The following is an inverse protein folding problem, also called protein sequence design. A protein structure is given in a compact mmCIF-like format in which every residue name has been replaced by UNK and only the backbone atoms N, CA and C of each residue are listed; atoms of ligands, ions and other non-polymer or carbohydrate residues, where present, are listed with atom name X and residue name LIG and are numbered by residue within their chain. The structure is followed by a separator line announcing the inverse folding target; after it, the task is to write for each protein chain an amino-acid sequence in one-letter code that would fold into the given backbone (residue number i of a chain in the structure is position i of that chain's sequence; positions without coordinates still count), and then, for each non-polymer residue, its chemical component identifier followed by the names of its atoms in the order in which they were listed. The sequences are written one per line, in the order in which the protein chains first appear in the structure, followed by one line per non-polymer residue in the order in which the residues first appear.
data_IF_600693359982
#
_entry.id   IF_600693359982
#
_cell.length_a   1.000
_cell.length_b   1.000
_cell.length_c   1.000
_cell.angle_alpha   90.00
_cell.angle_beta   90.00
_cell.angle_gamma   90.00
#
_symmetry.space_group_name_H-M   'P 1'
#
loop_
_entity.id
_entity.type
_entity.pdbx_description
1 polymer ?
#
# COMPACT_ATOMS: atom_id res chain seq x y z
N UNK A 1 -34.34 -47.81 9.18
CA UNK A 1 -34.60 -46.08 9.02
C UNK A 1 -33.81 -45.42 9.16
N UNK A 2 -32.39 -46.44 10.07
CA UNK A 2 -30.58 -45.23 10.00
C UNK A 2 -30.01 -45.16 8.39
N UNK A 3 -30.45 -46.45 7.47
CA UNK A 3 -29.52 -45.99 6.21
C UNK A 3 -30.38 -45.02 5.67
N UNK A 4 -31.37 -44.59 5.38
CA UNK A 4 -31.75 -43.24 4.89
C UNK A 4 -31.48 -41.85 5.60
N UNK A 5 -30.94 -41.67 6.96
CA UNK A 5 -30.44 -40.57 7.46
C UNK A 5 -29.17 -40.50 7.00
N UNK A 6 -28.00 -41.16 6.91
CA UNK A 6 -27.27 -41.69 6.28
C UNK A 6 -26.95 -40.75 4.93
N UNK A 7 -27.58 -41.00 3.98
CA UNK A 7 -27.91 -41.06 2.40
C UNK A 7 -28.28 -39.60 2.72
N UNK A 8 -29.14 -39.12 3.20
CA UNK A 8 -30.19 -37.81 3.40
C UNK A 8 -28.18 -36.56 3.96
N UNK A 9 -28.16 -36.95 4.91
CA UNK A 9 -26.64 -36.39 5.45
C UNK A 9 -25.21 -36.19 4.23
N UNK A 10 -24.91 -37.09 3.46
CA UNK A 10 -24.11 -37.53 2.63
C UNK A 10 -24.59 -36.23 1.45
N UNK A 11 -25.88 -35.97 0.93
CA UNK A 11 -26.22 -35.57 0.18
C UNK A 11 -26.21 -34.05 0.41
N UNK A 12 -26.60 -33.63 1.35
CA UNK A 12 -26.83 -32.26 1.82
C UNK A 12 -25.19 -31.87 2.09
N UNK A 13 -24.42 -32.51 2.57
CA UNK A 13 -22.98 -32.18 2.43
C UNK A 13 -21.93 -31.83 1.19
N UNK A 14 -22.32 -32.50 0.07
CA UNK A 14 -21.95 -32.24 -1.30
C UNK A 14 -23.00 -31.52 -2.06
N UNK A 15 -24.19 -31.03 -1.49
CA UNK A 15 -24.69 -29.67 -1.86
C UNK A 15 -23.97 -28.49 -1.31
N UNK A 16 -24.03 -28.68 -0.25
CA UNK A 16 -23.26 -27.24 0.68
C UNK A 16 -21.82 -27.39 -0.18
N UNK A 17 -20.66 -28.48 -0.25
CA UNK A 17 -19.63 -28.15 -0.93
C UNK A 17 -19.73 -27.54 -2.63
N UNK A 18 -21.07 -27.98 -2.96
CA UNK A 18 -21.30 -27.72 -4.59
C UNK A 18 -21.40 -25.71 -4.30
N UNK A 19 -22.20 -25.46 -3.56
CA UNK A 19 -22.65 -24.68 -3.43
C UNK A 19 -21.50 -23.38 -2.70
N UNK A 20 -20.24 -23.74 -1.86
CA UNK A 20 -19.53 -23.70 -1.63
C UNK A 20 -18.10 -23.10 -2.78
N UNK A 21 -18.20 -23.98 -3.33
CA UNK A 21 -17.12 -23.79 -4.79
C UNK A 21 -17.79 -23.41 -5.64
N UNK A 22 -19.33 -23.41 -5.94
CA UNK A 22 -19.31 -22.07 -6.98
C UNK A 22 -19.53 -20.58 -6.21
N UNK A 23 -19.58 -20.91 -5.36
CA UNK A 23 -19.63 -19.05 -4.42
C UNK A 23 -17.78 -18.88 -4.71
N UNK A 24 -17.15 -19.67 -4.19
CA UNK A 24 -15.45 -19.41 -4.68
C UNK A 24 -15.22 -19.10 -6.06
N UNK A 25 -16.03 -19.60 -7.10
CA UNK A 25 -15.75 -19.32 -8.32
C UNK A 25 -16.65 -17.80 -8.96
N UNK A 26 -17.24 -18.01 -7.90
CA UNK A 26 -18.17 -16.15 -8.21
C UNK A 26 -17.79 -15.01 -8.21
N UNK A 27 -16.25 -15.15 -7.63
CA UNK A 27 -15.51 -14.05 -7.19
C UNK A 27 -14.58 -14.10 -8.48
N UNK A 28 -15.07 -13.50 -9.30
CA UNK A 28 -13.94 -12.70 -10.35
C UNK A 28 -12.98 -11.72 -9.82
N UNK A 29 -11.56 -11.62 -9.64
CA UNK A 29 -10.69 -10.89 -9.18
C UNK A 29 -11.22 -9.92 -10.41
N UNK A 30 -12.38 -8.23 -9.69
CA UNK A 30 -11.89 -7.16 -10.38
C UNK A 30 -11.16 -6.52 -10.34
N UNK A 31 -10.27 -6.41 -11.83
CA UNK A 31 -9.29 -5.82 -12.03
C UNK A 31 -9.35 -4.17 -11.40
N UNK A 32 -8.42 -4.12 -10.51
CA UNK A 32 -8.28 -2.85 -9.88
C UNK A 32 -8.13 -1.57 -10.93
N UNK A 33 -8.20 -2.02 -12.04
CA UNK A 33 -7.24 -0.81 -12.94
C UNK A 33 -8.67 -0.51 -14.24
N UNK A 34 -9.67 -0.94 -13.70
CA UNK A 34 -10.57 -1.10 -14.70
C UNK A 34 -11.50 0.28 -14.63
N UNK A 35 -11.67 1.25 -15.96
CA UNK A 35 -11.78 2.84 -16.38
C UNK A 35 -11.06 3.53 -15.74
N UNK A 36 -9.39 2.84 -15.76
CA UNK A 36 -8.35 3.85 -15.18
C UNK A 36 -8.02 4.00 -16.55
N UNK A 37 -6.95 4.94 -16.34
CA UNK A 37 -6.06 5.52 -17.61
C UNK A 37 -4.79 5.79 -16.78
N UNK A 38 -3.77 4.72 -17.28
CA UNK A 38 -2.20 4.94 -16.76
C UNK A 38 -1.61 6.53 -17.16
N UNK A 39 -1.40 7.63 -16.66
CA UNK A 39 -0.66 8.53 -16.49
C UNK A 39 0.77 8.35 -16.63
N UNK A 40 1.68 9.55 -18.04
CA UNK A 40 3.00 9.41 -18.24
C UNK A 40 3.95 9.58 -16.82
N UNK A 41 4.14 8.47 -16.61
CA UNK A 41 5.21 8.82 -15.24
C UNK A 41 7.23 8.24 -15.64
N UNK A 42 7.77 9.58 -15.10
CA UNK A 42 9.27 9.43 -15.48
C UNK A 42 10.13 9.73 -14.20
N UNK A 43 11.19 9.91 -14.10
CA UNK A 43 12.10 9.92 -13.18
C UNK A 43 12.08 11.52 -12.61
N UNK A 44 11.63 12.45 -13.35
CA UNK A 44 11.21 13.98 -13.11
C UNK A 44 10.09 14.22 -12.15
N UNK A 45 9.04 13.02 -11.96
CA UNK A 45 8.05 13.14 -11.21
C UNK A 45 8.44 12.30 -9.46
N UNK A 46 9.69 11.73 -9.93
CA UNK A 46 9.97 10.77 -8.29
C UNK A 46 11.34 11.64 -7.80
N UNK A 47 10.19 12.45 -6.62
CA UNK A 47 11.03 13.17 -5.83
C UNK A 47 11.65 12.78 -4.65
N UNK A 48 12.57 12.65 -4.49
CA UNK A 48 13.44 11.45 -3.07
C UNK A 48 13.59 12.27 -2.08
N UNK A 49 12.84 12.04 -1.37
CA UNK A 49 12.94 12.68 0.37
C UNK A 49 13.46 11.62 1.50
N UNK A 50 15.01 11.88 1.40
CA UNK A 50 16.05 11.53 2.44
C UNK A 50 15.96 12.41 3.41
N UNK A 51 16.97 11.80 4.28
CA UNK A 51 17.87 12.11 5.73
C UNK A 51 18.18 13.90 5.17
N UNK A 52 18.24 14.85 5.73
CA UNK A 52 18.43 16.57 5.21
C UNK A 52 20.37 16.02 5.14
N UNK A 53 20.74 15.78 5.84
CA UNK A 53 22.04 15.66 6.15
C UNK A 53 22.63 14.24 5.88
N UNK A 54 22.21 13.35 5.02
CA UNK A 54 22.35 12.36 4.39
C UNK A 54 22.51 12.35 2.87
N UNK A 55 23.69 11.98 2.07
CA UNK A 55 23.36 12.19 0.44
C UNK A 55 22.29 11.30 -0.04
N UNK A 56 21.64 11.17 -1.04
CA UNK A 56 20.84 10.34 -1.80
C UNK A 56 21.11 9.39 -2.33
N UNK A 57 22.11 8.79 -3.01
CA UNK A 57 23.09 7.65 -2.80
C UNK A 57 23.25 6.96 -1.62
N UNK A 58 23.66 7.16 -0.96
CA UNK A 58 23.51 6.62 0.58
C UNK A 58 22.32 6.04 1.07
N UNK A 59 21.16 6.44 0.66
CA UNK A 59 19.83 6.21 1.14
C UNK A 59 18.76 5.61 0.05
N UNK A 60 19.12 5.51 -1.26
CA UNK A 60 18.29 5.42 -2.28
C UNK A 60 18.97 4.96 -3.77
N UNK A 61 18.62 3.95 -4.19
CA UNK A 61 19.71 3.66 -5.37
C UNK A 61 18.62 3.01 -6.31
N UNK A 62 19.11 3.43 -7.79
CA UNK A 62 18.30 2.69 -9.01
C UNK A 62 18.19 1.80 -9.88
N UNK A 63 18.57 0.29 -9.47
CA UNK A 63 18.71 -0.54 -10.37
C UNK A 63 18.18 -1.66 -11.18
N UNK A 64 18.37 -1.77 -12.52
CA UNK A 64 17.46 -2.48 -12.90
C UNK A 64 16.01 -2.33 -12.77
N UNK A 65 15.37 -0.92 -12.87
CA UNK A 65 13.80 -0.53 -12.78
C UNK A 65 13.68 -0.97 -11.36
N UNK A 66 14.39 -1.23 -10.01
CA UNK A 66 14.41 -1.24 -9.16
C UNK A 66 14.60 -0.02 -8.30
N UNK A 67 13.65 0.50 -7.44
CA UNK A 67 13.70 1.54 -6.70
C UNK A 67 14.37 1.00 -5.40
N UNK A 68 15.51 1.29 -4.44
CA UNK A 68 15.58 0.50 -3.07
C UNK A 68 15.94 1.76 -2.56
N UNK A 69 15.03 2.11 -1.28
CA UNK A 69 14.72 3.06 -0.68
C UNK A 69 15.70 2.16 0.94
N UNK A 70 16.00 3.01 1.82
CA UNK A 70 16.40 2.60 3.31
C UNK A 70 16.98 3.60 4.01
N UNK A 71 16.59 3.71 5.59
CA UNK A 71 17.13 4.47 6.75
C UNK A 71 17.35 3.69 7.68
N UNK A 72 18.48 4.08 8.50
CA UNK A 72 18.67 3.60 9.76
C UNK A 72 17.87 4.65 11.19
N UNK A 73 17.46 4.19 11.99
CA UNK A 73 17.00 4.59 13.10
C UNK A 73 17.24 5.98 13.66
N UNK A 74 19.01 5.87 13.19
CA UNK A 74 19.61 7.13 13.71
C UNK A 74 19.91 8.23 13.18
N UNK A 75 19.05 8.22 12.07
CA UNK A 75 19.45 8.91 10.77
C UNK A 75 18.19 10.23 11.34
N UNK A 76 18.36 11.56 10.76
CA UNK A 76 17.68 12.92 10.62
C UNK A 76 16.38 12.68 10.00
N UNK A 77 15.49 13.64 10.64
CA UNK A 77 14.39 13.43 9.56
C UNK A 77 14.55 14.02 8.39
N UNK A 78 13.63 14.60 7.03
CA UNK A 78 13.58 14.59 5.99
C UNK A 78 14.23 15.99 5.78
N UNK A 79 13.90 17.04 6.95
CA UNK A 79 14.46 18.74 6.77
C UNK A 79 14.63 18.66 8.31
N UNK A 80 15.52 19.52 8.42
CA UNK A 80 16.31 20.30 9.65
C UNK A 80 15.34 20.94 10.57
N UNK A 81 13.81 21.09 10.23
CA UNK A 81 12.73 21.68 11.27
C UNK A 81 11.71 20.76 11.47
N UNK A 82 11.69 19.50 10.90
CA UNK A 82 10.87 18.43 11.03
C UNK A 82 11.01 17.76 12.68
N UNK A 83 10.01 17.74 13.27
CA UNK A 83 9.92 16.21 14.34
C UNK A 83 9.80 15.04 14.39
N UNK A 84 9.62 14.26 12.78
CA UNK A 84 9.00 13.62 12.63
C UNK A 84 10.40 12.37 12.50
N UNK A 85 9.90 11.02 12.60
CA UNK A 85 10.96 10.03 12.22
C UNK A 85 12.21 10.17 10.95
N UNK A 86 12.99 9.68 10.95
CA UNK A 86 13.44 9.65 9.63
C UNK A 86 13.15 8.63 8.71
N UNK A 87 13.38 9.09 7.09
CA UNK A 87 12.42 8.68 5.86
C UNK A 87 13.62 8.60 4.66
N UNK A 88 13.38 8.02 3.71
CA UNK A 88 13.80 7.55 2.53
C UNK A 88 12.01 7.16 1.97
N UNK A 89 11.82 7.86 1.03
CA UNK A 89 10.26 8.45 0.05
C UNK A 89 10.23 8.65 -1.04
N UNK A 90 9.97 8.10 -2.15
CA UNK A 90 9.83 8.54 -3.56
C UNK A 90 7.52 9.46 -3.07
N UNK A 91 8.23 10.80 -3.01
CA UNK A 91 6.86 11.47 -3.52
C UNK A 91 6.59 11.69 -4.97
N UNK A 92 5.37 11.37 -5.08
CA UNK A 92 5.01 11.49 -6.54
C UNK A 92 4.51 13.21 -7.02
N UNK A 93 5.24 13.68 -7.61
CA UNK A 93 5.04 15.13 -8.08
C UNK A 93 4.58 15.21 -9.43
N UNK A 94 3.73 16.26 -9.85
CA UNK A 94 3.07 16.87 -10.82
C UNK A 94 1.66 15.82 -11.10
N UNK A 95 1.42 15.09 -9.90
CA UNK A 95 -0.21 14.32 -10.39
C UNK A 95 -0.09 14.59 -8.57
N UNK A 96 -0.33 15.61 -8.08
CA UNK A 96 -1.17 16.37 -7.17
C UNK A 96 -2.85 16.82 -7.54
N UNK A 97 -3.52 16.09 -6.55
CA UNK A 97 -4.79 16.04 -6.76
C UNK A 97 -5.81 16.44 -6.09
N UNK A 98 -6.70 17.25 -6.03
CA UNK A 98 -8.11 17.51 -5.27
C UNK A 98 -9.91 16.92 -5.71
N UNK A 99 -9.95 16.26 -6.37
CA UNK A 99 -11.36 16.01 -7.32
C UNK A 99 -10.88 14.60 -7.73
N UNK A 100 -11.63 13.84 -8.18
CA UNK A 100 -11.59 12.64 -8.85
C UNK A 100 -11.27 11.54 -8.26
N UNK A 101 -10.98 10.22 -9.48
CA UNK A 101 -10.58 9.01 -8.62
C UNK A 101 -9.26 8.61 -8.97
N UNK A 102 -8.50 8.46 -7.94
CA UNK A 102 -7.00 8.30 -8.26
C UNK A 102 -6.45 6.93 -8.00
N UNK A 103 -5.53 6.68 -8.52
CA UNK A 103 -4.58 5.26 -7.84
C UNK A 103 -3.27 5.15 -7.91
N UNK A 104 -2.35 4.88 -7.23
CA UNK A 104 -1.10 4.40 -7.12
C UNK A 104 -1.50 2.84 -7.45
N UNK A 105 -0.58 2.46 -8.26
CA UNK A 105 -0.14 0.37 -8.78
C UNK A 105 1.59 1.13 -8.42
N UNK A 106 2.05 -0.02 -7.44
CA UNK A 106 3.53 -0.37 -7.61
C UNK A 106 3.60 -1.98 -6.53
N UNK A 107 4.72 -2.58 -7.45
CA UNK A 107 5.07 -3.91 -7.01
C UNK A 107 6.01 -3.57 -5.29
N UNK A 108 6.00 -3.59 -4.30
CA UNK A 108 6.51 -3.41 -2.79
C UNK A 108 7.26 -4.57 -3.00
N UNK A 109 8.43 -4.58 -2.06
CA UNK A 109 8.92 -5.62 -1.66
C UNK A 109 9.85 -4.96 -0.12
N UNK A 110 9.38 -5.92 1.09
CA UNK A 110 9.61 -5.80 1.83
C UNK A 110 11.13 -6.68 2.75
N UNK A 111 12.07 -6.57 3.02
CA UNK A 111 13.24 -7.64 3.52
C UNK A 111 13.01 -8.06 4.80
N UNK A 112 13.20 -8.84 5.53
CA UNK A 112 12.99 -9.05 6.88
C UNK A 112 13.71 -8.44 7.44
N UNK A 113 13.02 -8.34 8.80
CA UNK A 113 13.60 -7.45 10.20
C UNK A 113 13.42 -5.88 10.19
N UNK A 114 12.86 -5.52 8.95
CA UNK A 114 12.34 -3.93 8.42
C UNK A 114 10.95 -4.41 9.43
N UNK A 115 11.08 -3.40 10.50
CA UNK A 115 9.48 -2.88 10.98
C UNK A 115 9.28 -1.50 11.26
N UNK A 116 7.88 -1.23 12.09
CA UNK A 116 8.15 0.25 12.62
C UNK A 116 8.14 1.06 11.42
N UNK A 117 7.33 0.62 10.41
CA UNK A 117 8.18 1.49 9.26
C UNK A 117 6.69 1.54 8.47
N UNK A 118 6.10 2.89 8.12
CA UNK A 118 5.35 3.43 7.06
C UNK A 118 6.01 2.74 5.50
N UNK A 119 5.58 2.55 4.58
CA UNK A 119 5.92 2.10 3.63
C UNK A 119 5.27 2.60 2.20
N UNK A 120 4.20 3.23 2.44
CA UNK A 120 2.96 3.90 1.85
C UNK A 120 2.17 5.00 2.09
N UNK A 121 1.71 5.87 1.43
CA UNK A 121 1.23 6.91 1.92
C UNK A 121 0.14 7.45 0.97
N UNK A 122 -1.21 8.41 1.68
CA UNK A 122 -1.80 9.15 0.66
C UNK A 122 -1.67 10.64 1.08
N UNK A 123 -1.04 11.10 1.07
CA UNK A 123 -1.01 12.54 1.90
C UNK A 123 -2.00 13.49 1.36
N UNK A 124 -2.20 14.68 2.68
CA UNK A 124 -3.22 15.66 1.70
C UNK A 124 -4.19 15.73 2.99
N UNK A 125 -4.38 14.98 3.94
CA UNK A 125 -5.66 15.19 4.70
C UNK A 125 -6.07 16.39 5.47
N UNK A 126 -7.38 16.64 6.22
CA UNK A 126 -7.29 17.40 6.58
C UNK A 126 -8.26 17.03 7.97
N UNK A 127 -8.56 17.18 9.36
CA UNK A 127 -7.59 17.73 10.16
C UNK A 127 -5.81 16.72 10.41
N UNK A 128 -6.09 15.57 9.92
CA UNK A 128 -4.57 15.14 9.96
C UNK A 128 -4.15 15.38 8.88
N UNK A 129 -2.89 14.40 8.95
CA UNK A 129 -1.53 14.85 7.43
C UNK A 129 -1.81 13.91 6.63
N UNK A 130 -2.24 12.57 6.91
CA UNK A 130 -2.59 11.72 5.68
C UNK A 130 -4.00 11.26 5.90
N UNK A 131 -4.36 11.21 4.58
CA UNK A 131 -5.83 9.99 4.03
C UNK A 131 -5.64 8.45 4.36
N UNK A 132 -4.30 8.22 3.99
CA UNK A 132 -3.90 6.66 3.97
C UNK A 132 -2.43 6.60 4.65
N UNK A 133 -2.03 5.54 5.58
CA UNK A 133 -1.02 5.05 5.85
C UNK A 133 -0.87 3.58 5.71
N UNK A 134 0.31 2.99 4.42
CA UNK A 134 0.32 1.26 5.02
C UNK A 134 1.86 1.37 5.96
N UNK A 135 1.29 0.04 6.68
CA UNK A 135 2.38 0.25 7.81
C UNK A 135 3.03 -1.50 7.94
N UNK A 136 3.98 -1.80 7.87
CA UNK A 136 4.80 -3.02 8.37
C UNK A 136 5.20 -3.09 9.93
N UNK A 137 4.58 -3.72 10.64
CA UNK A 137 4.89 -4.07 12.14
C UNK A 137 5.06 -5.69 12.08
N UNK A 138 6.24 -5.89 12.75
CA UNK A 138 6.60 -7.50 13.07
C UNK A 138 5.99 -8.00 11.69
N UNK A 139 6.59 -8.68 10.22
CA UNK A 139 6.03 -8.89 8.98
C UNK A 139 4.53 -8.55 9.12
N UNK A 140 3.75 -7.87 9.62
CA UNK A 140 2.27 -7.20 9.24
C UNK A 140 2.04 -6.48 8.61
N UNK A 141 1.43 -6.44 7.41
CA UNK A 141 1.08 -5.03 7.11
C UNK A 141 -0.37 -5.04 7.47
N UNK A 142 -0.76 -3.31 7.71
CA UNK A 142 -1.56 -2.92 8.28
C UNK A 142 -1.92 -1.53 7.46
N UNK A 143 -3.68 -1.03 7.84
CA UNK A 143 -4.12 -0.05 7.79
C UNK A 143 -3.70 0.86 9.02
N UNK A 144 -2.90 1.91 8.78
CA UNK A 144 -2.38 2.44 9.65
C UNK A 144 -1.34 1.31 10.79
N UNK A 145 -1.07 1.64 12.36
CA UNK A 145 -0.62 1.25 12.88
C UNK A 145 -1.97 -0.01 13.84
N UNK A 146 -1.52 -1.32 14.13
CA UNK A 146 -2.79 -2.19 14.66
C UNK A 146 -3.78 -2.32 13.62
N UNK A 147 -4.86 -3.45 13.71
CA UNK A 147 -5.90 -3.46 13.00
C UNK A 147 -6.99 -2.42 12.02
N UNK A 148 -7.14 -2.93 11.18
CA UNK A 148 -7.04 -3.77 10.41
C UNK A 148 -5.80 -4.81 10.04
N UNK A 149 -5.95 -5.55 9.85
CA UNK A 149 -4.30 -6.36 9.32
C UNK A 149 -5.15 -6.67 7.66
N UNK A 150 -3.83 -6.49 7.00
CA UNK A 150 -4.25 -6.52 5.58
C UNK A 150 -3.37 -7.82 4.58
N UNK A 151 -2.47 -8.06 5.33
CA UNK A 151 -1.62 -9.35 4.47
C UNK A 151 -0.35 -9.75 5.79
N UNK A 152 -0.74 -10.62 6.16
CA UNK A 152 0.53 -11.52 7.37
C UNK A 152 1.70 -11.71 6.55
N UNK A 153 3.23 -12.32 7.22
CA UNK A 153 4.57 -12.70 6.68
C UNK A 153 4.38 -12.00 5.29
N UNK A 154 4.78 -10.84 5.29
CA UNK A 154 5.11 -10.04 3.78
C UNK A 154 6.50 -9.84 3.81
N UNK A 155 7.30 -10.23 4.55
CA UNK A 155 8.83 -10.11 3.94
C UNK A 155 8.83 -10.60 2.97
N UNK A 156 10.36 -10.65 2.73
CA UNK A 156 10.74 -11.09 1.52
C UNK A 156 10.12 -11.66 0.30
N UNK A 157 9.20 -11.18 -0.28
CA UNK A 157 7.94 -11.07 -1.39
C UNK A 157 7.76 -10.03 -1.84
N UNK A 158 7.57 -9.83 -3.61
CA UNK A 158 6.89 -9.07 -4.18
C UNK A 158 5.24 -9.21 -4.17
N UNK A 159 5.19 -8.23 -3.88
CA UNK A 159 3.38 -8.14 -3.87
C UNK A 159 2.87 -6.65 -4.50
N UNK A 160 1.73 -7.05 -5.83
CA UNK A 160 1.48 -5.65 -5.78
C UNK A 160 0.30 -5.28 -5.24
N UNK A 161 0.43 -3.94 -5.32
CA UNK A 161 -0.25 -2.64 -3.91
C UNK A 161 -0.85 -2.09 -5.49
N UNK A 162 -2.17 -1.95 -5.00
CA UNK A 162 -3.13 -0.30 -5.68
C UNK A 162 -3.61 0.02 -4.19
N UNK A 163 -3.70 1.54 -4.23
CA UNK A 163 -4.35 2.43 -4.01
C UNK A 163 -4.74 2.90 -4.22
N UNK A 164 -6.35 3.00 -4.05
CA UNK A 164 -7.64 4.24 -4.75
C UNK A 164 -8.22 4.98 -3.89
N UNK A 165 -8.31 6.22 -4.06
CA UNK A 165 -8.74 7.15 -3.21
C UNK A 165 -9.45 8.27 -4.43
N UNK A 166 -10.63 8.17 -4.06
CA UNK A 166 -11.95 8.45 -4.05
C UNK A 166 -12.12 10.00 -3.35
N UNK A 167 -12.29 10.68 -4.14
CA UNK A 167 -12.03 12.05 -3.14
C UNK A 167 -13.76 12.65 -3.11
N UNK A 168 -14.12 12.76 -3.98
CA UNK A 168 -16.05 12.74 -3.65
C UNK A 168 -16.75 11.55 -3.36
N UNK A 169 -16.21 10.81 -3.14
CA UNK A 169 -16.97 9.41 -2.64
C UNK A 169 -16.50 9.47 -0.93
N UNK A 170 -15.35 10.13 -0.59
CA UNK A 170 -14.47 9.99 0.32
C UNK A 170 -13.97 8.80 0.93
N UNK A 171 -13.45 8.24 0.02
CA UNK A 171 -13.39 6.23 0.03
C UNK A 171 -11.76 5.93 -0.20
N UNK A 172 -11.11 5.63 0.72
CA UNK A 172 -9.70 4.77 0.29
C UNK A 172 -9.98 3.38 -0.11
N UNK A 173 -9.47 2.81 -1.08
CA UNK A 173 -9.20 1.19 -1.27
C UNK A 173 -7.87 0.66 -1.27
N UNK A 174 -7.39 -0.11 -0.77
CA UNK A 174 -6.19 -0.91 -0.70
C UNK A 174 -6.75 -2.43 -1.40
N UNK A 175 -5.65 -2.93 -2.43
CA UNK A 175 -5.81 -3.89 -2.78
C UNK A 175 -4.33 -4.36 -3.21
N UNK A 176 -4.38 -5.70 -2.37
CA UNK A 176 -2.79 -6.66 -2.52
C UNK A 176 -2.99 -8.12 -3.53
N UNK A 177 -2.33 -8.09 -4.42
CA UNK A 177 -2.67 -9.10 -5.68
C UNK A 177 -3.53 -9.05 -6.26
N UNK A 178 -4.38 -8.51 -6.36
CA UNK A 178 -5.26 -7.69 -7.14
C UNK A 178 -6.81 -7.93 -6.37
N UNK A 179 -6.51 -8.35 -4.55
CA UNK A 179 -7.60 -8.66 -3.84
C UNK A 179 -8.42 -7.55 -3.17
N UNK A 180 -9.40 -7.16 -3.00
CA UNK A 180 -9.49 -6.00 -2.47
C UNK A 180 -9.26 -6.34 -1.12
N UNK A 181 -8.49 -6.01 -0.11
CA UNK A 181 -8.20 -6.21 1.43
C UNK A 181 -8.83 -5.02 2.25
N UNK A 182 -9.10 -4.07 1.97
CA UNK A 182 -9.81 -3.21 2.87
C UNK A 182 -10.09 -1.75 1.82
N UNK A 183 -11.39 -1.49 2.66
CA UNK A 183 -11.92 0.04 2.24
C UNK A 183 -12.00 1.08 3.70
N UNK A 184 -11.37 1.88 3.49
CA UNK A 184 -11.34 2.87 4.59
C UNK A 184 -12.09 4.06 4.26
N UNK A 185 -12.60 5.32 5.60
CA UNK A 185 -13.21 6.74 4.96
C UNK A 185 -11.75 7.04 4.63
N UNK A 186 -11.86 8.38 3.56
CA UNK A 186 -11.12 9.55 3.06
C UNK A 186 -11.38 10.33 4.76
N UNK A 187 -10.51 11.03 4.07
CA UNK A 187 -9.81 12.18 5.86
C UNK A 187 -9.78 13.28 5.41
N UNK A 188 -11.09 13.86 4.62
CA UNK A 188 -11.08 15.11 3.81
C UNK A 188 -9.55 15.64 3.23
N UNK A 189 -9.29 17.24 3.04
CA UNK A 189 -8.09 17.70 2.16
C UNK A 189 -8.73 18.23 0.97
N UNK A 190 -7.92 19.27 0.47
CA UNK A 190 -8.10 19.74 -0.72
C UNK A 190 -6.96 19.64 -1.57
N UNK A 191 -6.01 18.99 -1.23
CA UNK A 191 -4.65 18.47 -2.16
C UNK A 191 -3.77 17.65 -1.98
N UNK A 192 -3.93 16.30 -2.77
CA UNK A 192 -3.19 15.12 -2.51
C UNK A 192 -2.27 14.43 -3.11
N UNK A 193 -1.57 13.57 -2.79
CA UNK A 193 -0.50 12.96 -3.51
C UNK A 193 -0.16 11.47 -2.84
N UNK A 194 0.41 10.69 -3.45
CA UNK A 194 1.05 9.03 -3.53
C UNK A 194 2.55 9.38 -2.79
N UNK A 195 3.02 8.66 -1.78
CA UNK A 195 4.42 8.43 -1.39
C UNK A 195 4.91 7.08 -0.86
N UNK A 196 5.83 6.68 -1.84
CA UNK A 196 5.94 4.97 -1.22
C UNK A 196 7.55 5.11 -1.32
N UNK A 197 8.33 4.40 0.08
CA UNK A 197 9.19 3.97 0.47
C UNK A 197 9.73 3.39 1.80
N UNK A 198 10.49 3.89 2.65
CA UNK A 198 10.66 3.73 4.27
C UNK A 198 10.47 5.08 4.76
N UNK A 199 9.07 5.18 5.82
CA UNK A 199 9.39 6.15 7.04
C UNK A 199 9.12 5.64 8.42
N UNK A 200 10.36 6.01 9.16
CA UNK A 200 10.21 5.12 10.56
C UNK A 200 8.66 6.04 11.37
N UNK A 201 8.46 4.89 11.90
CA UNK A 201 7.14 5.20 12.93
C UNK A 201 7.90 4.90 14.58
N UNK A 202 6.90 4.29 15.15
CA UNK A 202 6.99 3.92 16.30
C UNK A 202 7.48 2.41 16.60
N UNK A 203 8.43 1.87 17.40
CA UNK A 203 8.86 0.48 17.37
C UNK A 203 9.33 -0.03 16.30
N UNK A 204 10.47 1.28 15.44
CA UNK A 204 11.21 0.92 14.11
C UNK A 204 12.31 -0.10 14.51
N UNK A 205 12.77 -0.68 13.27
CA UNK A 205 14.47 -1.71 13.35
C UNK A 205 15.16 -0.74 13.04
N UNK A 206 16.40 -1.07 13.43
CA UNK A 206 17.50 -0.17 13.41
C UNK A 206 17.72 0.12 11.92
N UNK A 207 17.42 -0.67 10.97
CA UNK A 207 17.56 -0.73 9.59
C UNK A 207 16.27 -0.95 8.77
N UNK A 208 16.15 0.07 8.32
CA UNK A 208 14.59 0.06 7.14
C UNK A 208 15.08 -0.26 6.11
N UNK A 209 14.24 -1.16 5.07
CA UNK A 209 14.40 -1.12 3.15
C UNK A 209 12.98 -1.55 3.07
N UNK A 210 12.83 -0.98 1.91
CA UNK A 210 11.57 -1.58 1.28
C UNK A 210 12.03 -1.36 -0.52
N UNK A 211 11.65 -2.33 -1.46
CA UNK A 211 11.93 -2.11 -2.57
C UNK A 211 10.43 -1.76 -3.64
N UNK A 212 11.16 -0.76 -4.83
CA UNK A 212 9.49 -0.68 -5.57
C UNK A 212 10.19 -0.80 -6.96
N UNK A 213 8.85 -1.41 -7.77
CA UNK A 213 9.12 -1.71 -9.03
C UNK A 213 7.74 -1.12 -9.65
N UNK A 214 7.95 -0.84 -11.25
CA UNK A 214 6.92 -0.43 -11.44
C UNK A 214 6.21 0.22 -11.45
N UNK A 215 5.89 1.53 -10.83
CA UNK A 215 5.07 2.48 -9.99
C UNK A 215 4.65 3.53 -11.59
N UNK A 216 3.45 3.11 -11.18
CA UNK A 216 2.16 3.91 -11.80
C UNK A 216 1.24 4.62 -11.15
N UNK A 217 0.88 6.09 -11.32
CA UNK A 217 -0.20 6.92 -11.03
C UNK A 217 -1.26 6.41 -12.36
N UNK A 218 -2.80 6.33 -11.45
CA UNK A 218 -3.91 6.07 -12.87
C UNK A 218 -4.60 7.21 -12.34
N UNK A 219 -5.25 7.72 -13.31
CA UNK A 219 -6.61 8.20 -12.61
C UNK A 219 -8.08 7.65 -13.64
N UNK A 220 -9.05 8.03 -13.17
CA UNK A 220 -10.38 7.32 -13.74
C UNK A 220 -10.81 7.97 -14.43
N UNK A 221 -11.21 7.85 -15.92
CA UNK A 221 -11.77 8.72 -16.59
C UNK A 221 -12.81 8.90 -16.11
N UNK A 222 -14.14 10.04 -16.28
CA UNK A 222 -15.46 10.20 -15.92
C UNK A 222 -16.12 9.50 -17.35
#
# INVERSE_FOLDING_TARGET
MTSFFLSSLVYLTIVWLMISYQAAKAWKPIDPTEGFISLPLNQSNLVIQRPYDVPEDQRYSFVDGVHKLWVFRTDKPHTPTSKTGPRTEIRIHGYDYSSGVWQFEGYGYVPCGTSGVCIMQVFGASPHATTLMLRVDNATLSYYRGPPVLVQNIYDKWFRLNVIHDVEARKVKVYINGVLKYEAPGRGGTSHFFKCGVYAQHDDSYYMESRWKGIKVLKKCD
#
